data_IF_242704849151
#
_entry.id   IF_242704849151
#
_cell.length_a   1.000
_cell.length_b   1.000
_cell.length_c   1.000
_cell.angle_alpha   90.00
_cell.angle_beta   90.00
_cell.angle_gamma   90.00
#
_symmetry.space_group_name_H-M   'P 1'
#
loop_
_entity.id
_entity.type
_entity.pdbx_description
1 polymer ?
#
# COMPACT_ATOMS: atom_id res chain seq x y z
N UNK A 1 14.15 27.70 -64.92
CA UNK A 1 13.59 26.61 -63.76
C UNK A 1 13.36 27.69 -62.91
N UNK A 2 12.31 27.54 -61.99
CA UNK A 2 12.08 27.74 -60.81
C UNK A 2 12.80 26.85 -59.34
N UNK A 3 13.79 27.73 -58.93
CA UNK A 3 15.02 26.61 -57.96
C UNK A 3 14.20 27.18 -56.75
N UNK A 4 13.48 27.60 -56.29
CA UNK A 4 13.07 28.11 -54.98
C UNK A 4 12.60 26.74 -54.19
N UNK A 5 12.16 25.85 -54.90
CA UNK A 5 11.96 24.63 -54.30
C UNK A 5 13.20 23.59 -54.07
N UNK A 6 14.11 23.71 -54.28
CA UNK A 6 15.43 23.49 -53.51
C UNK A 6 16.46 24.44 -52.70
N UNK A 7 15.79 25.32 -52.07
CA UNK A 7 15.63 25.91 -51.09
C UNK A 7 14.67 25.68 -49.73
N UNK A 8 14.92 24.20 -49.38
CA UNK A 8 14.43 23.46 -48.55
C UNK A 8 14.51 24.07 -47.03
N UNK A 9 13.57 24.98 -46.43
CA UNK A 9 13.55 25.48 -45.07
C UNK A 9 14.80 24.85 -44.11
N UNK A 10 16.22 25.21 -44.63
CA UNK A 10 17.21 24.66 -43.16
C UNK A 10 17.96 23.89 -43.95
N UNK A 11 18.26 23.81 -44.91
CA UNK A 11 19.60 23.24 -45.74
C UNK A 11 20.45 24.22 -45.97
N UNK A 12 21.57 23.90 -45.53
CA UNK A 12 23.40 24.79 -45.96
C UNK A 12 24.13 24.64 -46.80
N UNK A 13 23.75 23.44 -47.63
CA UNK A 13 24.34 23.13 -48.31
C UNK A 13 24.11 23.68 -50.30
N UNK A 14 25.19 23.49 -51.32
CA UNK A 14 24.45 23.48 -52.35
C UNK A 14 24.40 22.49 -53.10
N UNK A 15 23.33 22.58 -54.06
CA UNK A 15 23.19 21.83 -54.74
C UNK A 15 23.00 21.82 -56.55
N UNK A 16 23.99 21.13 -57.35
CA UNK A 16 24.20 21.30 -58.64
C UNK A 16 23.19 20.26 -59.25
N UNK A 17 23.88 20.73 -60.68
CA UNK A 17 23.12 19.45 -61.83
C UNK A 17 24.01 18.10 -61.77
N UNK A 18 25.10 18.40 -60.78
CA UNK A 18 26.09 16.78 -60.70
C UNK A 18 26.48 16.74 -59.33
N UNK A 19 26.56 15.58 -58.55
CA UNK A 19 26.99 15.31 -57.52
C UNK A 19 28.24 15.66 -57.28
N UNK A 20 29.13 15.68 -58.04
CA UNK A 20 30.17 16.17 -58.10
C UNK A 20 30.28 17.89 -58.02
N UNK A 21 29.55 18.41 -58.64
CA UNK A 21 29.67 19.69 -58.32
C UNK A 21 28.76 20.38 -56.75
N UNK A 22 27.89 19.18 -55.99
CA UNK A 22 27.08 20.05 -55.27
C UNK A 22 27.85 19.94 -54.20
N UNK A 23 27.95 20.56 -52.75
CA UNK A 23 27.95 20.49 -51.54
C UNK A 23 26.83 19.77 -50.53
N UNK A 24 27.39 18.51 -50.22
CA UNK A 24 26.31 17.93 -49.20
C UNK A 24 25.95 19.08 -47.87
N UNK A 25 25.14 18.92 -47.00
CA UNK A 25 25.12 19.40 -45.43
C UNK A 25 24.08 18.75 -44.68
N UNK A 26 24.80 18.08 -43.67
CA UNK A 26 23.88 17.95 -42.84
C UNK A 26 23.92 18.35 -41.42
N UNK A 27 22.39 18.49 -40.44
CA UNK A 27 22.71 19.29 -39.41
C UNK A 27 23.57 18.69 -38.39
N UNK A 28 24.32 19.64 -37.70
CA UNK A 28 24.72 19.29 -36.76
C UNK A 28 23.91 18.18 -35.88
N UNK A 29 24.99 17.27 -35.36
CA UNK A 29 24.19 16.10 -34.50
C UNK A 29 23.70 16.57 -33.06
N UNK A 30 22.53 17.11 -33.11
CA UNK A 30 21.88 17.30 -31.56
C UNK A 30 21.64 16.56 -30.56
N UNK A 31 23.12 15.77 -30.40
CA UNK A 31 23.55 15.31 -29.28
C UNK A 31 23.79 16.15 -27.33
N UNK A 32 23.59 15.86 -26.55
CA UNK A 32 24.23 16.41 -25.86
C UNK A 32 25.38 16.35 -25.75
N UNK A 33 25.72 17.59 -25.62
CA UNK A 33 27.61 17.19 -25.72
C UNK A 33 28.01 16.44 -24.68
N UNK A 34 29.32 15.62 -24.90
CA UNK A 34 30.23 15.53 -23.82
C UNK A 34 30.12 15.75 -22.25
N UNK A 35 30.35 17.15 -21.97
CA UNK A 35 30.48 18.13 -21.28
C UNK A 35 29.23 18.06 -20.62
N UNK A 36 27.90 18.08 -21.41
CA UNK A 36 26.52 18.06 -20.33
C UNK A 36 26.65 17.04 -19.39
N UNK A 37 25.90 17.22 -18.03
CA UNK A 37 26.20 16.14 -17.14
C UNK A 37 24.86 15.21 -16.99
N UNK A 38 24.80 14.11 -16.72
CA UNK A 38 23.91 13.02 -16.82
C UNK A 38 22.57 13.53 -16.03
N UNK A 39 21.59 13.64 -15.67
CA UNK A 39 21.08 13.72 -14.95
C UNK A 39 19.92 13.09 -14.37
N UNK A 40 19.75 11.99 -13.42
CA UNK A 40 19.41 11.25 -12.25
C UNK A 40 18.21 11.59 -11.26
N UNK A 41 17.03 11.49 -11.42
CA UNK A 41 15.80 11.62 -10.46
C UNK A 41 15.67 10.65 -9.90
N UNK A 42 15.63 10.59 -8.26
CA UNK A 42 15.34 9.19 -7.62
C UNK A 42 13.77 9.73 -6.91
N UNK A 43 12.76 9.31 -7.14
CA UNK A 43 11.44 10.10 -6.84
C UNK A 43 11.12 8.67 -6.22
N UNK A 44 10.54 9.13 -4.47
CA UNK A 44 10.35 8.30 -3.50
C UNK A 44 8.70 8.19 -3.40
N UNK A 45 8.41 6.89 -3.69
CA UNK A 45 6.87 7.07 -3.65
C UNK A 45 6.26 7.26 -2.04
N UNK A 46 5.51 8.28 -1.63
CA UNK A 46 4.85 8.09 -0.07
C UNK A 46 5.88 8.38 0.94
N UNK A 47 7.41 8.39 0.99
CA UNK A 47 8.64 8.74 1.99
C UNK A 47 8.07 10.06 2.36
N UNK A 48 7.94 10.09 3.95
CA UNK A 48 7.50 11.21 4.63
C UNK A 48 9.18 11.85 4.69
N UNK A 49 9.15 13.12 5.07
CA UNK A 49 10.27 14.20 5.58
C UNK A 49 11.44 13.74 6.24
N UNK A 50 10.69 12.83 7.62
CA UNK A 50 11.68 12.75 8.19
C UNK A 50 12.06 10.88 8.44
N UNK A 51 11.30 10.22 7.14
CA UNK A 51 11.94 9.35 6.96
C UNK A 51 13.62 8.96 6.80
N UNK A 52 14.17 10.07 5.84
CA UNK A 52 15.41 9.93 6.14
C UNK A 52 16.25 10.34 7.12
N UNK A 53 17.29 9.54 7.41
CA UNK A 53 18.29 9.76 8.79
C UNK A 53 18.84 11.01 8.66
N UNK A 54 19.17 11.78 7.29
CA UNK A 54 19.90 13.43 7.14
C UNK A 54 18.59 14.11 7.45
N UNK A 55 17.28 14.09 7.97
CA UNK A 55 16.55 14.89 8.45
C UNK A 55 16.34 14.31 9.74
N UNK A 56 16.54 13.53 10.69
CA UNK A 56 16.92 13.52 11.62
C UNK A 56 16.00 12.10 12.07
N UNK A 57 15.74 11.13 10.85
CA UNK A 57 14.83 9.71 11.10
C UNK A 57 15.95 8.93 12.17
N UNK A 58 15.04 7.74 12.63
CA UNK A 58 15.27 6.71 13.17
C UNK A 58 15.62 5.56 11.99
N UNK A 59 15.56 5.88 10.78
CA UNK A 59 15.57 4.72 9.87
C UNK A 59 17.16 4.52 9.68
N UNK A 60 17.62 3.71 9.49
CA UNK A 60 19.06 3.52 8.72
C UNK A 60 18.86 3.93 7.40
N UNK A 61 19.45 5.11 6.86
CA UNK A 61 19.42 5.13 5.47
C UNK A 61 20.76 5.78 4.82
N UNK A 62 21.81 4.59 5.23
CA UNK A 62 22.82 5.35 5.02
C UNK A 62 23.30 5.77 3.73
N UNK A 63 23.18 5.28 2.75
CA UNK A 63 22.87 5.47 1.23
C UNK A 63 22.77 6.99 0.94
N UNK A 64 21.01 7.66 1.72
CA UNK A 64 20.52 8.55 1.38
C UNK A 64 21.50 9.62 2.32
N UNK A 65 21.84 9.52 3.34
CA UNK A 65 22.53 10.13 4.01
C UNK A 65 23.99 10.30 3.82
N UNK A 66 24.34 9.48 3.14
CA UNK A 66 25.98 9.30 2.54
C UNK A 66 25.77 10.78 1.32
N UNK A 67 24.81 10.67 0.40
CA UNK A 67 24.53 11.56 -0.85
C UNK A 67 24.31 13.04 0.17
N UNK A 68 23.60 13.16 1.50
CA UNK A 68 23.05 14.32 1.14
C UNK A 68 23.85 14.82 2.60
N UNK A 69 24.94 14.56 2.39
CA UNK A 69 26.33 14.84 3.23
C UNK A 69 27.27 15.43 2.18
N UNK A 70 27.21 15.20 0.88
CA UNK A 70 28.18 15.32 -0.09
C UNK A 70 27.21 16.29 -0.84
N UNK A 71 26.01 16.72 -0.64
CA UNK A 71 25.35 17.56 -1.86
C UNK A 71 24.55 18.94 -1.09
N UNK A 72 23.41 18.66 -1.53
CA UNK A 72 22.52 20.10 -0.83
C UNK A 72 21.01 19.36 -0.18
N UNK A 73 20.60 19.64 0.88
CA UNK A 73 19.31 19.42 1.47
C UNK A 73 18.23 20.79 1.43
N UNK A 74 16.71 20.35 1.13
CA UNK A 74 16.05 21.05 1.07
C UNK A 74 15.32 20.50 1.99
N UNK A 75 15.09 21.42 3.02
CA UNK A 75 14.15 21.22 4.68
C UNK A 75 12.78 22.22 4.38
N UNK A 76 12.42 22.85 3.51
CA UNK A 76 11.06 23.59 2.96
C UNK A 76 11.07 23.30 1.29
N UNK A 77 9.92 22.41 1.43
CA UNK A 77 8.92 22.10 0.15
C UNK A 77 7.65 21.98 0.17
N UNK A 78 7.27 22.26 -0.60
CA UNK A 78 5.39 22.19 -0.91
C UNK A 78 4.75 21.26 -2.33
N UNK A 79 4.42 20.08 -1.58
CA UNK A 79 4.32 19.27 -2.79
C UNK A 79 2.97 18.98 -3.16
N UNK A 80 2.37 18.26 -4.22
CA UNK A 80 0.89 17.92 -3.94
C UNK A 80 0.60 16.78 -2.76
N UNK A 81 -0.31 16.58 -2.21
CA UNK A 81 -0.64 15.68 -1.29
C UNK A 81 -0.65 14.31 -1.63
N UNK A 82 -0.81 13.70 -3.17
CA UNK A 82 -1.39 13.02 -4.26
C UNK A 82 -0.73 12.78 -5.42
N UNK A 83 -0.19 11.24 -4.98
CA UNK A 83 1.06 11.06 -6.50
C UNK A 83 0.88 11.20 -7.68
N UNK A 84 -0.44 11.20 -8.42
CA UNK A 84 -0.05 11.93 -9.55
C UNK A 84 -0.08 13.51 -9.73
N UNK A 85 -0.97 14.45 -9.37
CA UNK A 85 -0.84 15.84 -9.21
C UNK A 85 0.57 16.10 -9.05
N UNK A 86 1.67 15.35 -7.91
CA UNK A 86 2.84 15.40 -7.58
C UNK A 86 3.96 15.15 -8.48
N UNK A 87 3.60 14.02 -9.50
CA UNK A 87 4.49 13.74 -10.57
C UNK A 87 4.52 14.52 -11.59
N UNK A 88 2.84 14.69 -11.93
CA UNK A 88 2.68 16.07 -12.89
C UNK A 88 3.28 17.27 -12.82
N UNK A 89 3.58 17.96 -11.72
CA UNK A 89 4.18 19.01 -11.03
C UNK A 89 5.59 18.84 -11.51
N UNK A 90 6.57 17.60 -10.80
CA UNK A 90 7.33 17.62 -11.08
C UNK A 90 7.68 17.64 -12.42
N UNK A 91 7.20 16.50 -13.56
CA UNK A 91 7.22 16.33 -14.99
C UNK A 91 7.20 17.81 -15.94
N UNK A 92 6.38 18.42 -15.63
CA UNK A 92 6.27 19.78 -16.50
C UNK A 92 6.37 21.10 -15.66
N UNK A 93 6.64 21.12 -14.27
CA UNK A 93 6.90 22.24 -13.83
C UNK A 93 6.35 23.24 -13.62
N UNK A 94 4.86 22.48 -13.62
CA UNK A 94 3.13 23.78 -13.37
C UNK A 94 2.51 23.16 -12.60
N UNK A 95 1.80 23.73 -11.87
CA UNK A 95 0.84 23.51 -11.41
C UNK A 95 0.11 22.25 -11.89
N UNK A 96 -0.42 21.40 -10.70
CA UNK A 96 -1.31 20.12 -11.32
C UNK A 96 -2.61 20.64 -11.73
N UNK A 97 -3.20 21.19 -11.32
CA UNK A 97 -4.79 21.66 -11.71
C UNK A 97 -4.53 22.31 -13.80
N UNK A 98 -3.77 23.04 -13.63
CA UNK A 98 -3.17 23.70 -14.95
C UNK A 98 -2.34 22.75 -16.26
N UNK A 99 -2.55 21.65 -15.88
CA UNK A 99 -2.18 20.68 -16.38
C UNK A 99 -3.06 19.36 -16.44
N UNK A 100 -4.19 19.48 -15.86
CA UNK A 100 -5.44 18.14 -15.95
C UNK A 100 -4.98 17.62 -14.77
N UNK A 101 -4.55 17.66 -14.07
CA UNK A 101 -4.27 16.33 -12.89
C UNK A 101 -4.62 16.88 -11.51
N UNK A 102 -5.41 17.27 -11.42
CA UNK A 102 -5.84 18.04 -9.84
C UNK A 102 -6.01 16.83 -8.96
N UNK A 103 -6.35 15.79 -9.68
CA UNK A 103 -6.73 14.63 -8.38
C UNK A 103 -6.19 13.61 -8.76
N UNK A 104 -6.21 11.96 -8.84
CA UNK A 104 -5.76 11.11 -8.93
C UNK A 104 -5.73 10.99 -10.36
N UNK A 105 -4.57 9.81 -11.24
CA UNK A 105 -5.30 9.98 -12.98
C UNK A 105 -6.20 8.73 -13.12
N UNK A 106 -6.76 7.94 -12.55
CA UNK A 106 -7.52 6.98 -12.37
C UNK A 106 -9.14 7.61 -12.28
N UNK A 107 -9.01 8.84 -11.43
CA UNK A 107 -10.72 9.39 -11.38
C UNK A 107 -10.59 10.84 -12.17
N UNK A 108 -11.22 10.63 -12.87
CA UNK A 108 -11.56 11.83 -14.51
C UNK A 108 -12.91 12.07 -13.72
N UNK A 109 -13.00 13.43 -13.31
CA UNK A 109 -14.34 14.19 -12.59
C UNK A 109 -15.10 15.21 -14.34
N UNK A 110 -14.28 15.09 -15.36
CA UNK A 110 -14.85 15.20 -16.66
C UNK A 110 -14.51 17.22 -16.60
N UNK A 111 -13.67 17.47 -15.32
CA UNK A 111 -13.22 18.78 -15.87
C UNK A 111 -11.93 19.10 -16.15
N UNK A 112 -11.56 20.17 -16.57
CA UNK A 112 -10.54 20.87 -17.13
C UNK A 112 -9.31 20.74 -16.47
N UNK A 113 -9.49 20.87 -15.01
CA UNK A 113 -7.96 20.42 -14.10
C UNK A 113 -8.43 18.98 -14.05
N UNK A 114 -9.17 18.31 -14.04
CA UNK A 114 -9.16 16.65 -13.51
C UNK A 114 -9.37 15.59 -14.49
N UNK A 115 -8.83 16.26 -15.47
CA UNK A 115 -8.66 15.04 -16.61
C UNK A 115 -8.11 13.81 -16.72
N UNK A 116 -6.81 13.78 -15.86
CA UNK A 116 -5.67 12.74 -14.91
C UNK A 116 -5.32 12.62 -16.40
N UNK A 117 -4.79 13.58 -17.21
CA UNK A 117 -3.90 13.38 -18.64
C UNK A 117 -3.09 14.27 -18.41
N UNK A 118 -1.85 14.68 -19.00
CA UNK A 118 -0.95 15.75 -18.53
C UNK A 118 -1.33 16.10 -20.28
N UNK A 119 -1.84 17.85 -20.94
CA UNK A 119 -1.84 17.98 -22.16
C UNK A 119 -0.76 18.20 -22.59
N UNK A 120 -0.77 17.86 -24.14
CA UNK A 120 0.40 17.43 -25.34
C UNK A 120 0.83 18.91 -25.23
N UNK A 121 0.04 19.71 -24.78
CA UNK A 121 0.53 21.28 -24.97
C UNK A 121 1.64 22.16 -23.45
N UNK A 122 1.61 20.79 -22.43
CA UNK A 122 2.44 20.96 -21.03
C UNK A 122 3.48 20.54 -21.35
N UNK A 123 4.75 20.44 -21.87
CA UNK A 123 6.01 19.62 -22.64
C UNK A 123 6.34 18.80 -20.55
N UNK A 124 6.90 17.83 -20.72
CA UNK A 124 7.14 17.08 -20.21
C UNK A 124 8.49 17.59 -19.78
N UNK A 125 9.96 17.25 -18.84
CA UNK A 125 10.88 17.14 -18.73
C UNK A 125 11.30 16.28 -19.41
N UNK A 126 11.25 15.27 -19.96
CA UNK A 126 11.84 13.99 -20.82
C UNK A 126 12.15 14.82 -21.95
N UNK A 127 10.42 15.45 -22.48
CA UNK A 127 10.10 15.74 -23.81
C UNK A 127 11.17 17.24 -23.83
N UNK A 128 11.41 18.19 -22.98
CA UNK A 128 12.31 19.05 -22.88
C UNK A 128 13.88 18.34 -23.15
N UNK A 129 14.55 17.70 -22.37
CA UNK A 129 15.68 16.91 -22.27
C UNK A 129 16.23 16.61 -23.76
N UNK A 130 15.37 15.27 -23.93
CA UNK A 130 15.36 14.66 -25.49
C UNK A 130 15.49 15.82 -26.25
N UNK A 131 14.91 16.99 -26.55
CA UNK A 131 15.10 18.42 -28.14
C UNK A 131 15.86 18.87 -27.42
N UNK A 132 17.02 18.84 -26.24
CA UNK A 132 18.02 19.18 -26.17
C UNK A 132 19.73 18.00 -25.72
N UNK A 133 18.66 16.88 -27.00
CA UNK A 133 19.90 15.94 -26.90
C UNK A 133 20.08 14.78 -26.44
N UNK A 134 19.65 14.55 -24.62
CA UNK A 134 19.41 13.62 -23.87
C UNK A 134 18.81 12.70 -24.48
N UNK A 135 19.47 10.99 -24.14
CA UNK A 135 19.11 10.06 -24.19
C UNK A 135 18.11 9.84 -22.74
N UNK A 136 16.37 9.78 -22.58
CA UNK A 136 16.25 9.50 -21.61
C UNK A 136 15.29 8.37 -21.06
N UNK A 137 15.31 7.87 -19.69
CA UNK A 137 14.71 6.85 -19.79
C UNK A 137 13.88 6.34 -18.21
N UNK A 138 12.94 5.86 -17.70
CA UNK A 138 11.71 5.69 -16.67
C UNK A 138 11.98 4.06 -16.51
N UNK A 139 12.30 4.46 -14.81
CA UNK A 139 11.78 2.91 -14.13
C UNK A 139 10.71 3.20 -13.10
N UNK A 140 9.56 2.44 -12.86
CA UNK A 140 8.73 2.42 -11.81
C UNK A 140 7.42 3.10 -12.24
N UNK A 141 6.91 3.71 -11.13
CA UNK A 141 5.90 4.05 -11.26
C UNK A 141 4.81 5.58 -12.47
N UNK A 142 4.99 5.56 -13.25
CA UNK A 142 4.73 6.77 -14.13
C UNK A 142 3.37 7.56 -13.54
N UNK A 143 1.86 6.83 -13.00
CA UNK A 143 0.77 7.49 -12.82
C UNK A 143 0.55 8.88 -13.11
N UNK A 144 0.37 9.39 -14.56
CA UNK A 144 -0.12 10.43 -15.41
C UNK A 144 -0.95 9.71 -16.90
N UNK A 145 -1.26 8.68 -16.60
CA UNK A 145 -2.15 8.14 -17.34
C UNK A 145 -3.41 7.71 -16.94
N UNK A 146 -4.63 8.22 -17.73
CA UNK A 146 -5.80 7.81 -17.27
C UNK A 146 -6.48 6.07 -17.20
N UNK A 147 -7.17 5.99 -16.17
CA UNK A 147 -7.39 4.48 -15.86
C UNK A 147 -7.83 3.93 -17.16
N UNK A 148 -9.06 4.24 -17.77
CA UNK A 148 -9.05 3.52 -18.95
C UNK A 148 -7.68 3.94 -20.89
N UNK A 149 -7.21 5.13 -20.33
CA UNK A 149 -5.71 4.85 -21.70
C UNK A 149 -4.76 4.22 -20.57
N UNK A 150 -4.66 3.67 -19.82
CA UNK A 150 -3.74 2.53 -19.06
C UNK A 150 -3.82 1.18 -20.10
N UNK A 151 -4.88 1.34 -20.79
CA UNK A 151 -4.87 0.14 -21.23
C UNK A 151 -4.18 -0.10 -23.03
N UNK A 152 -3.22 -0.76 -23.22
CA UNK A 152 -2.71 -0.87 -24.46
C UNK A 152 -3.47 -0.85 -25.84
N UNK A 153 -4.80 -0.91 -25.64
CA UNK A 153 -5.77 -0.85 -26.78
C UNK A 153 -6.33 0.57 -26.80
N UNK A 154 -5.83 0.84 -26.12
CA UNK A 154 -6.39 2.86 -25.72
C UNK A 154 -5.12 3.37 -26.38
N UNK A 155 -5.80 4.97 -26.74
CA UNK A 155 -4.85 5.76 -27.19
C UNK A 155 -3.91 6.04 -26.14
N UNK A 156 -2.51 5.94 -26.61
CA UNK A 156 -1.17 5.80 -25.73
C UNK A 156 -0.49 6.88 -25.61
N UNK A 157 -1.03 8.08 -25.92
CA UNK A 157 -0.63 9.85 -26.20
C UNK A 157 -0.01 10.16 -24.60
N UNK A 158 -0.44 9.63 -23.52
CA UNK A 158 0.07 9.85 -22.39
C UNK A 158 0.98 9.16 -21.81
N UNK A 159 1.06 7.85 -22.41
CA UNK A 159 1.88 7.16 -21.55
C UNK A 159 3.68 7.47 -21.68
N UNK A 160 4.29 7.57 -20.91
CA UNK A 160 6.09 7.18 -20.46
C UNK A 160 6.60 7.48 -22.05
N UNK A 161 6.75 6.49 -22.85
CA UNK A 161 7.07 6.27 -23.69
C UNK A 161 6.96 7.49 -25.27
N UNK A 162 5.27 8.21 -24.55
CA UNK A 162 4.97 8.85 -25.77
C UNK A 162 5.16 10.08 -25.17
N UNK A 163 5.48 10.49 -23.82
CA UNK A 163 5.93 11.53 -23.31
C UNK A 163 7.21 11.77 -22.65
N UNK A 164 8.02 11.22 -23.22
CA UNK A 164 9.66 12.01 -23.89
C UNK A 164 10.48 10.51 -23.61
N UNK A 165 9.97 9.87 -22.89
CA UNK A 165 10.98 8.69 -22.31
C UNK A 165 11.24 7.66 -23.63
N UNK A 166 13.00 7.28 -24.02
CA UNK A 166 13.11 5.98 -24.96
C UNK A 166 12.86 4.82 -24.42
N UNK A 167 12.78 4.21 -23.26
CA UNK A 167 13.03 3.06 -22.25
C UNK A 167 11.94 2.63 -21.55
N UNK A 168 11.50 2.59 -21.42
CA UNK A 168 9.94 1.87 -19.95
C UNK A 168 9.98 0.32 -20.11
N UNK A 169 10.15 -0.53 -19.30
CA UNK A 169 10.22 -1.73 -18.25
C UNK A 169 11.24 -2.96 -19.61
N UNK A 170 11.65 -3.64 -18.58
CA UNK A 170 13.06 -4.72 -19.55
C UNK A 170 12.26 -5.62 -19.76
N UNK A 171 13.27 -6.52 -20.44
CA UNK A 171 12.88 -7.93 -21.13
C UNK A 171 12.68 -8.82 -20.16
N UNK A 172 11.50 -10.04 -20.43
CA UNK A 172 11.21 -11.13 -19.59
C UNK A 172 12.53 -12.10 -19.34
N UNK A 173 12.57 -12.55 -17.93
CA UNK A 173 13.46 -13.07 -16.94
C UNK A 173 14.04 -14.31 -17.34
N UNK A 174 14.58 -15.11 -18.04
CA UNK A 174 14.70 -16.17 -18.25
C UNK A 174 15.22 -17.29 -17.95
N UNK A 175 16.76 -16.85 -16.60
CA UNK A 175 16.66 -17.47 -15.17
C UNK A 175 16.50 -16.73 -13.77
N UNK A 176 16.14 -17.75 -13.27
CA UNK A 176 16.22 -17.51 -11.76
C UNK A 176 17.27 -18.18 -10.77
N UNK A 177 18.01 -17.92 -9.86
CA UNK A 177 18.90 -18.38 -9.08
C UNK A 177 19.24 -20.08 -9.97
N UNK A 178 19.98 -19.86 -10.85
CA UNK A 178 20.68 -20.76 -12.14
C UNK A 178 19.17 -22.39 -12.42
N UNK A 179 18.33 -22.04 -12.01
CA UNK A 179 16.48 -22.45 -12.75
C UNK A 179 16.06 -21.64 -13.55
N UNK A 180 15.13 -22.83 -14.75
CA UNK A 180 14.77 -21.83 -15.40
C UNK A 180 13.71 -20.99 -15.15
N UNK A 181 13.39 -19.65 -15.06
CA UNK A 181 12.22 -19.14 -15.00
C UNK A 181 11.15 -19.48 -15.03
N UNK A 182 9.80 -19.53 -14.47
CA UNK A 182 8.43 -20.25 -14.66
C UNK A 182 7.86 -19.53 -15.85
N UNK A 183 6.93 -20.06 -16.96
CA UNK A 183 6.37 -19.29 -17.55
C UNK A 183 5.09 -17.99 -17.46
N UNK A 184 6.03 -16.73 -17.91
CA UNK A 184 4.43 -15.92 -17.84
C UNK A 184 3.18 -16.61 -18.35
N UNK A 185 2.43 -17.02 -17.38
CA UNK A 185 0.76 -17.38 -17.94
C UNK A 185 -0.40 -16.30 -18.34
N UNK A 186 0.81 -14.92 -18.25
CA UNK A 186 0.14 -13.82 -19.23
C UNK A 186 0.38 -14.04 -20.55
N UNK A 187 -0.58 -13.55 -21.82
CA UNK A 187 -0.54 -13.62 -22.81
C UNK A 187 0.05 -11.70 -23.40
N UNK A 188 0.83 -11.38 -24.01
CA UNK A 188 1.26 -10.28 -24.56
C UNK A 188 -0.21 -10.06 -25.44
N UNK A 189 -0.86 -8.76 -25.07
CA UNK A 189 -2.14 -8.24 -25.99
C UNK A 189 -1.68 -6.89 -26.89
N UNK A 190 -0.38 -6.84 -26.96
CA UNK A 190 0.38 -5.98 -27.82
C UNK A 190 -0.01 -5.49 -29.15
N UNK A 191 -0.77 -7.35 -29.75
CA UNK A 191 -1.42 -7.52 -31.40
C UNK A 191 -2.66 -6.36 -30.96
N UNK A 192 -3.40 -6.75 -30.05
CA UNK A 192 -4.71 -6.48 -30.00
C UNK A 192 -4.39 -4.50 -29.50
N UNK A 193 -3.52 -4.30 -29.71
CA UNK A 193 -3.58 -2.43 -29.64
C UNK A 193 -2.99 -2.38 -30.99
N UNK A 194 -2.17 -2.99 -31.73
CA UNK A 194 -1.68 -2.27 -32.72
C UNK A 194 -2.92 -2.61 -33.98
N UNK A 195 -3.77 -3.45 -33.36
CA UNK A 195 -4.62 -4.15 -34.85
C UNK A 195 -5.88 -4.19 -33.78
N UNK A 196 -7.15 -3.53 -34.42
CA UNK A 196 -8.50 -4.09 -34.17
C UNK A 196 -9.19 -5.24 -34.21
N UNK A 197 -8.38 -5.40 -35.41
CA UNK A 197 -9.17 -7.04 -36.08
C UNK A 197 -8.04 -8.34 -35.61
N UNK A 198 -7.02 -7.97 -34.22
CA UNK A 198 -5.95 -8.76 -34.26
C UNK A 198 -7.26 -9.85 -32.79
N UNK A 199 -6.86 -10.83 -33.09
CA UNK A 199 -7.60 -11.74 -31.76
C UNK A 199 -7.24 -11.49 -30.86
N UNK A 200 -8.12 -11.88 -29.86
CA UNK A 200 -7.61 -12.17 -28.70
C UNK A 200 -6.24 -12.86 -28.00
N UNK A 201 -4.80 -12.46 -27.73
CA UNK A 201 -4.11 -13.45 -27.38
C UNK A 201 -3.95 -14.48 -26.20
N UNK A 202 -5.56 -14.29 -25.87
CA UNK A 202 -5.80 -14.63 -24.26
C UNK A 202 -7.23 -15.82 -24.67
N UNK A 203 -7.44 -16.87 -24.65
CA UNK A 203 -8.60 -17.89 -25.02
C UNK A 203 -9.24 -18.49 -24.07
N UNK A 204 -8.49 -17.88 -22.87
CA UNK A 204 -8.69 -18.98 -21.52
C UNK A 204 -7.93 -18.75 -20.45
N UNK A 205 -8.77 -19.08 -19.37
CA UNK A 205 -8.40 -18.46 -17.88
C UNK A 205 -9.15 -19.44 -16.88
N UNK A 206 -8.29 -20.00 -16.00
CA UNK A 206 -8.71 -20.61 -14.42
C UNK A 206 -9.09 -19.68 -13.74
N UNK A 207 -10.01 -19.28 -13.10
CA UNK A 207 -9.91 -18.49 -11.23
C UNK A 207 -10.74 -19.29 -10.58
N UNK A 208 -9.44 -19.65 -9.18
CA UNK A 208 -10.34 -19.82 -8.08
C UNK A 208 -10.31 -18.80 -7.17
N UNK A 209 -11.36 -18.90 -5.90
CA UNK A 209 -11.56 -18.07 -4.48
C UNK A 209 -12.06 -18.37 -3.86
N UNK A 210 -11.61 -18.89 -2.50
CA UNK A 210 -13.12 -19.41 -1.70
C UNK A 210 -13.64 -20.57 -2.11
N UNK A 211 -13.18 -21.40 -2.49
CA UNK A 211 -13.54 -21.99 -3.55
C UNK A 211 -14.85 -22.12 -4.45
N UNK A 212 -14.81 -21.05 -4.86
CA UNK A 212 -15.56 -20.32 -6.12
C UNK A 212 -14.49 -20.74 -7.01
N UNK A 213 -15.27 -21.07 -8.41
CA UNK A 213 -14.34 -21.74 -9.33
C UNK A 213 -15.29 -21.06 -10.65
N UNK A 214 -14.07 -20.73 -11.39
CA UNK A 214 -14.62 -20.54 -12.95
C UNK A 214 -13.28 -20.61 -14.08
N UNK A 215 -14.19 -21.08 -15.13
CA UNK A 215 -13.04 -21.46 -16.47
C UNK A 215 -13.51 -20.61 -17.43
N UNK A 216 -13.12 -20.24 -18.24
CA UNK A 216 -13.35 -19.19 -19.28
C UNK A 216 -12.55 -19.96 -20.58
N UNK A 217 -13.65 -20.08 -21.48
CA UNK A 217 -13.29 -20.33 -22.76
C UNK A 217 -13.41 -20.12 -24.10
N UNK A 218 -13.09 -19.05 -24.84
CA UNK A 218 -13.57 -18.49 -26.38
C UNK A 218 -15.06 -17.91 -26.09
N UNK A 219 -15.44 -17.00 -25.02
CA UNK A 219 -16.70 -17.11 -25.06
C UNK A 219 -17.84 -17.63 -23.89
N UNK A 220 -16.88 -18.82 -23.88
CA UNK A 220 -17.77 -19.83 -22.69
C UNK A 220 -17.28 -19.38 -21.23
N UNK A 221 -18.20 -19.42 -20.15
CA UNK A 221 -17.80 -19.44 -18.36
C UNK A 221 -18.63 -20.48 -17.64
N UNK A 222 -17.38 -21.40 -17.65
CA UNK A 222 -18.27 -22.60 -16.34
C UNK A 222 -18.06 -21.82 -15.60
N UNK A 223 -19.08 -21.59 -14.27
CA UNK A 223 -18.95 -21.10 -12.79
C UNK A 223 -19.41 -22.21 -11.82
N UNK A 224 -18.47 -21.94 -10.78
CA UNK A 224 -19.21 -22.77 -9.53
C UNK A 224 -18.96 -21.62 -8.60
N UNK A 225 -20.53 -20.91 -7.98
CA UNK A 225 -20.53 -20.26 -6.98
C UNK A 225 -20.85 -21.41 -5.59
N UNK A 226 -20.22 -20.91 -4.18
CA UNK A 226 -20.78 -21.02 -2.77
C UNK A 226 -20.74 -20.45 -1.73
N UNK A 227 -21.20 -20.18 -0.73
CA UNK A 227 -21.09 -19.57 0.24
C UNK A 227 -20.32 -20.03 1.44
N UNK A 228 -19.10 -19.00 1.61
CA UNK A 228 -17.95 -19.25 2.34
C UNK A 228 -18.36 -19.95 4.04
N UNK A 229 -17.42 -21.20 4.43
CA UNK A 229 -18.04 -21.82 5.57
C UNK A 229 -19.07 -23.28 5.44
N UNK A 230 -19.27 -23.53 4.31
CA UNK A 230 -20.43 -24.79 3.92
C UNK A 230 -19.48 -25.33 3.07
N UNK A 231 -19.90 -26.77 3.28
CA UNK A 231 -19.44 -28.13 2.51
C UNK A 231 -19.05 -27.07 0.74
N UNK A 232 -17.72 -28.01 0.88
CA UNK A 232 -17.74 -27.86 -0.83
C UNK A 232 -18.63 -28.49 -2.12
N UNK A 233 -19.58 -27.94 -2.66
CA UNK A 233 -20.06 -29.17 -3.77
C UNK A 233 -19.09 -28.61 -4.82
N UNK A 234 -18.93 -30.14 -4.96
CA UNK A 234 -18.08 -29.97 -6.62
C UNK A 234 -18.71 -30.18 -7.78
N UNK A 235 -19.56 -30.18 -7.52
CA UNK A 235 -21.28 -30.21 -8.87
C UNK A 235 -21.75 -29.16 -9.51
N UNK A 236 -21.84 -28.33 -8.80
CA UNK A 236 -22.92 -27.10 -8.68
C UNK A 236 -21.98 -26.09 -9.89
N UNK A 237 -21.56 -26.51 -10.73
CA UNK A 237 -21.61 -25.51 -11.86
C UNK A 237 -22.45 -24.94 -12.52
N UNK A 238 -22.54 -23.85 -13.06
CA UNK A 238 -23.67 -23.14 -14.18
C UNK A 238 -22.70 -23.24 -15.58
N UNK A 239 -23.07 -22.96 -16.92
CA UNK A 239 -22.71 -21.65 -17.69
C UNK A 239 -23.27 -21.03 -18.27
N UNK A 240 -22.53 -19.94 -19.06
CA UNK A 240 -22.70 -18.61 -19.36
C UNK A 240 -22.16 -18.65 -20.63
N UNK A 241 -23.01 -18.41 -21.66
CA UNK A 241 -22.55 -17.62 -23.58
C UNK A 241 -21.93 -16.34 -23.28
N UNK A 242 -20.36 -15.72 -23.01
CA UNK A 242 -20.48 -14.19 -22.88
C UNK A 242 -20.40 -12.88 -23.99
N UNK A 243 -20.84 -14.34 -25.12
CA UNK A 243 -20.96 -13.60 -26.62
C UNK A 243 -22.77 -12.85 -26.55
N UNK A 244 -22.97 -13.66 -25.87
CA UNK A 244 -24.91 -13.56 -25.78
C UNK A 244 -25.10 -12.89 -24.78
N UNK A 245 -24.90 -13.14 -23.85
CA UNK A 245 -24.74 -12.64 -22.19
C UNK A 245 -23.61 -12.28 -21.49
N UNK A 246 -23.18 -11.14 -21.56
CA UNK A 246 -22.03 -10.69 -21.21
C UNK A 246 -22.13 -10.55 -19.50
N UNK A 247 -23.83 -10.79 -18.87
CA UNK A 247 -24.25 -10.03 -17.40
C UNK A 247 -23.66 -11.72 -16.79
N UNK A 248 -24.00 -12.50 -17.35
CA UNK A 248 -24.24 -14.44 -16.91
C UNK A 248 -25.34 -14.09 -16.08
N UNK A 249 -26.01 -13.96 -16.48
CA UNK A 249 -27.50 -13.66 -16.10
C UNK A 249 -28.35 -15.17 -16.38
N UNK A 250 -28.18 -15.39 -17.46
CA UNK A 250 -28.73 -17.27 -17.75
C UNK A 250 -27.58 -18.14 -17.91
N UNK A 251 -28.28 -19.24 -16.60
CA UNK A 251 -27.09 -20.47 -17.10
C UNK A 251 -27.88 -20.99 -18.30
N UNK A 252 -27.39 -21.96 -19.33
CA UNK A 252 -27.20 -22.45 -19.54
C UNK A 252 -26.78 -24.11 -19.93
N UNK A 253 -26.21 -24.31 -18.88
CA UNK A 253 -25.78 -25.49 -18.46
C UNK A 253 -26.26 -26.99 -19.20
N UNK A 254 -27.62 -26.87 -18.81
CA UNK A 254 -28.38 -27.98 -19.30
C UNK A 254 -29.10 -28.03 -21.13
N UNK A 255 -28.83 -26.64 -21.56
CA UNK A 255 -28.65 -26.70 -23.01
C UNK A 255 -27.46 -27.39 -23.71
N UNK A 256 -25.96 -27.12 -22.86
CA UNK A 256 -25.08 -27.41 -23.44
C UNK A 256 -24.00 -28.13 -22.52
N UNK A 257 -24.56 -29.39 -22.20
CA UNK A 257 -23.94 -29.80 -21.12
C UNK A 257 -22.57 -30.65 -21.47
N UNK A 258 -22.05 -30.95 -22.76
CA UNK A 258 -21.33 -31.35 -23.47
C UNK A 258 -20.12 -30.00 -22.85
N UNK A 259 -20.30 -29.17 -23.33
CA UNK A 259 -19.29 -27.86 -23.04
C UNK A 259 -18.67 -27.47 -21.61
N UNK A 260 -20.39 -28.03 -20.79
CA UNK A 260 -20.06 -27.78 -19.47
C UNK A 260 -18.71 -29.02 -19.02
N UNK A 261 -18.97 -29.97 -19.17
CA UNK A 261 -18.34 -31.15 -18.91
C UNK A 261 -16.78 -30.59 -19.43
N UNK A 262 -16.49 -30.08 -20.49
CA UNK A 262 -15.47 -29.75 -21.43
C UNK A 262 -14.50 -28.92 -20.09
N UNK A 263 -15.52 -27.57 -19.75
CA UNK A 263 -14.91 -26.55 -18.92
C UNK A 263 -14.49 -26.97 -17.80
N UNK A 264 -15.41 -27.62 -17.22
CA UNK A 264 -15.05 -28.62 -15.95
C UNK A 264 -13.53 -29.22 -15.53
N UNK A 265 -13.75 -29.89 -17.05
CA UNK A 265 -12.42 -30.51 -17.02
C UNK A 265 -11.07 -29.99 -17.21
N UNK A 266 -11.53 -29.08 -17.80
CA UNK A 266 -10.43 -27.85 -18.31
C UNK A 266 -10.03 -27.21 -16.98
N UNK A 267 -10.93 -26.93 -16.25
CA UNK A 267 -10.20 -26.27 -15.35
C UNK A 267 -9.80 -27.24 -13.75
N UNK A 268 -9.93 -28.32 -13.80
CA UNK A 268 -9.44 -29.28 -12.84
C UNK A 268 -7.76 -29.57 -13.40
N UNK A 269 -7.45 -29.62 -14.71
CA UNK A 269 -6.57 -29.89 -15.25
C UNK A 269 -5.55 -28.42 -15.06
N UNK A 270 -5.85 -27.37 -15.04
CA UNK A 270 -5.31 -26.03 -15.07
C UNK A 270 -5.01 -25.35 -13.32
N UNK A 271 -6.32 -26.19 -12.52
CA UNK A 271 -5.89 -26.09 -10.95
C UNK A 271 -4.92 -27.49 -10.48
N UNK A 272 -4.78 -28.08 -11.02
CA UNK A 272 -3.24 -29.25 -10.71
C UNK A 272 -2.11 -28.16 -11.15
N UNK A 273 -2.11 -28.03 -12.52
CA UNK A 273 -0.99 -26.92 -13.18
C UNK A 273 -0.58 -25.69 -11.83
N UNK A 274 -1.60 -25.31 -11.72
CA UNK A 274 -1.18 -24.00 -10.85
C UNK A 274 -1.26 -24.24 -9.33
N UNK A 275 -1.31 -25.37 -8.89
CA UNK A 275 -0.90 -25.54 -7.41
C UNK A 275 -2.78 -24.72 -6.29
N UNK A 276 -3.99 -25.14 -7.10
CA UNK A 276 -4.88 -24.31 -6.52
C UNK A 276 -5.26 -25.38 -5.60
N UNK A 277 -5.21 -26.56 -5.45
CA UNK A 277 -5.60 -27.40 -4.41
C UNK A 277 -4.94 -27.79 -3.52
N UNK A 278 -5.19 -27.84 -2.19
CA UNK A 278 -6.64 -28.63 -2.06
C UNK A 278 -7.55 -27.41 -1.81
N UNK A 279 -8.79 -26.88 -2.14
CA UNK A 279 -9.97 -26.39 -1.99
C UNK A 279 -9.93 -25.72 -0.41
N UNK A 280 -9.93 -24.94 0.04
CA UNK A 280 -9.96 -23.45 1.14
C UNK A 280 -11.39 -23.39 1.11
N UNK A 281 -12.98 -23.76 1.50
CA UNK A 281 -14.11 -22.66 1.91
C UNK A 281 -14.22 -22.48 3.19
N UNK A 282 -12.98 -22.48 4.09
CA UNK A 282 -13.43 -21.75 5.70
C UNK A 282 -13.87 -20.61 5.58
N UNK A 283 -14.41 -20.31 6.44
CA UNK A 283 -14.38 -18.79 6.73
C UNK A 283 -13.04 -18.19 7.32
N UNK A 284 -13.17 -16.40 7.28
CA UNK A 284 -11.89 -15.99 8.29
C UNK A 284 -11.63 -16.15 9.40
N UNK A 285 -12.66 -16.76 9.79
CA UNK A 285 -12.31 -17.19 11.51
C UNK A 285 -11.88 -18.47 11.28
N UNK A 286 -12.39 -19.21 11.28
CA UNK A 286 -11.82 -20.47 11.45
C UNK A 286 -10.82 -20.61 10.25
N UNK A 287 -10.09 -20.43 9.51
CA UNK A 287 -8.68 -20.17 8.73
C UNK A 287 -7.92 -19.48 9.59
N UNK A 288 -8.21 -18.40 10.44
CA UNK A 288 -7.03 -17.66 11.52
C UNK A 288 -7.22 -18.61 12.85
N UNK A 289 -7.91 -19.44 13.61
CA UNK A 289 -8.22 -20.47 14.15
C UNK A 289 -7.39 -21.63 14.06
N UNK A 290 -7.33 -21.83 12.92
CA UNK A 290 -6.62 -23.13 12.28
C UNK A 290 -5.02 -23.33 12.94
N UNK A 291 -4.61 -22.48 13.75
CA UNK A 291 -2.85 -21.90 14.10
C UNK A 291 -2.84 -23.20 14.55
N UNK A 292 -2.82 -24.24 14.35
CA UNK A 292 -2.49 -25.32 15.96
C UNK A 292 -1.29 -25.91 15.14
N UNK A 293 -0.51 -25.48 14.30
CA UNK A 293 0.86 -26.67 14.37
C UNK A 293 1.78 -25.69 13.63
N UNK A 294 2.21 -24.06 13.91
CA UNK A 294 3.31 -23.34 13.28
C UNK A 294 3.49 -22.24 14.12
N UNK A 295 2.83 -21.71 15.25
CA UNK A 295 3.03 -20.94 16.09
C UNK A 295 2.47 -21.08 17.79
N UNK A 296 2.77 -22.40 18.18
CA UNK A 296 2.71 -22.62 19.65
C UNK A 296 4.44 -22.47 20.09
N UNK A 297 5.16 -21.27 19.69
CA UNK A 297 6.15 -20.95 20.94
C UNK A 297 5.59 -20.34 22.14
N UNK A 298 6.25 -20.81 22.82
CA UNK A 298 6.51 -20.66 24.59
C UNK A 298 5.40 -19.58 25.04
N UNK A 299 4.34 -19.59 26.37
CA UNK A 299 3.85 -18.36 26.40
C UNK A 299 4.80 -17.02 26.46
N UNK A 300 4.23 -16.26 25.86
CA UNK A 300 4.68 -14.79 25.57
C UNK A 300 5.52 -14.45 26.92
N UNK A 301 6.93 -14.07 26.90
CA UNK A 301 7.46 -13.82 28.30
C UNK A 301 6.64 -12.44 28.38
N UNK A 302 7.33 -11.47 29.61
CA UNK A 302 7.26 -10.19 30.31
C UNK A 302 8.14 -9.71 29.03
N UNK A 303 7.71 -8.34 28.84
CA UNK A 303 8.66 -7.54 27.75
C UNK A 303 8.75 -6.04 28.46
N UNK A 304 9.49 -5.37 28.86
CA UNK A 304 10.10 -4.42 28.83
C UNK A 304 10.97 -3.52 28.01
N UNK A 305 9.71 -1.82 27.21
CA UNK A 305 10.06 -1.31 26.33
C UNK A 305 11.00 0.10 27.09
N UNK A 306 12.05 0.52 26.32
CA UNK A 306 12.46 1.63 27.22
C UNK A 306 11.58 3.12 26.29
N UNK A 307 11.99 4.14 27.06
CA UNK A 307 11.14 5.37 26.54
C UNK A 307 12.10 5.71 25.60
N UNK A 308 11.63 6.46 24.30
CA UNK A 308 12.18 6.62 23.31
C UNK A 308 12.48 5.26 22.31
N UNK A 309 11.88 4.47 22.57
CA UNK A 309 11.89 3.48 21.42
C UNK A 309 11.00 3.82 19.99
N UNK A 310 11.31 3.47 18.90
CA UNK A 310 10.68 3.56 17.50
C UNK A 310 8.71 2.68 17.96
N UNK A 311 8.27 3.03 17.17
CA UNK A 311 6.64 2.16 17.25
C UNK A 311 6.82 0.78 17.19
N UNK A 312 7.19 0.67 18.06
CA UNK A 312 7.02 -1.55 18.24
C UNK A 312 6.13 -1.60 17.76
N UNK A 313 6.63 -2.69 16.55
CA UNK A 313 5.60 -3.60 15.76
C UNK A 313 4.33 -4.38 16.19
N UNK A 314 3.12 -4.61 15.79
CA UNK A 314 2.14 -5.16 16.23
C UNK A 314 2.96 -6.72 16.60
N UNK A 315 3.74 -7.22 15.75
CA UNK A 315 3.96 -8.62 16.08
C UNK A 315 4.31 -8.73 17.31
N UNK A 316 5.31 -7.78 17.86
CA UNK A 316 5.74 -8.34 19.16
C UNK A 316 4.80 -7.52 20.13
N UNK A 317 3.35 -6.88 20.20
CA UNK A 317 2.74 -6.49 20.90
C UNK A 317 1.21 -7.65 21.11
N UNK A 318 1.01 -7.65 19.72
CA UNK A 318 -0.36 -8.56 19.52
C UNK A 318 -0.21 -9.81 20.20
N UNK A 319 1.11 -10.58 20.67
CA UNK A 319 0.88 -11.70 21.52
C UNK A 319 0.81 -11.40 22.68
N UNK A 320 0.99 -10.30 23.34
CA UNK A 320 0.87 -10.26 24.69
C UNK A 320 -0.46 -10.04 25.09
N UNK A 321 -1.45 -9.46 24.12
CA UNK A 321 -2.54 -8.97 24.69
C UNK A 321 -3.71 -9.35 24.06
N UNK A 322 -3.54 -9.76 22.66
CA UNK A 322 -4.56 -10.74 21.90
C UNK A 322 -5.73 -11.29 22.97
N UNK A 323 -6.83 -11.05 23.04
CA UNK A 323 -7.76 -11.92 23.80
C UNK A 323 -6.93 -13.01 25.24
N UNK A 324 -6.73 -12.13 26.02
CA UNK A 324 -5.91 -12.64 27.42
C UNK A 324 -6.23 -11.33 28.13
N UNK A 325 -5.55 -11.75 29.35
CA UNK A 325 -5.63 -10.62 30.12
C UNK A 325 -3.90 -10.63 30.20
N UNK A 326 -3.97 -9.28 30.79
CA UNK A 326 -2.34 -8.97 30.47
C UNK A 326 -2.37 -7.75 31.45
N UNK A 327 -1.52 -7.22 32.01
CA UNK A 327 -0.80 -6.08 32.47
C UNK A 327 -0.02 -5.02 31.96
N UNK A 328 0.20 -3.70 31.38
CA UNK A 328 0.71 -2.72 31.15
C UNK A 328 1.09 -1.25 32.03
N UNK A 329 2.63 -1.54 32.56
CA UNK A 329 2.94 -0.98 33.62
C UNK A 329 4.13 0.05 32.89
N UNK A 330 4.10 1.62 33.56
CA UNK A 330 4.89 2.35 32.86
C UNK A 330 4.89 3.08 34.18
N UNK A 331 6.36 3.15 34.33
CA UNK A 331 7.68 4.16 35.03
C UNK A 331 7.68 5.68 34.72
N UNK A 332 7.20 6.83 35.26
CA UNK A 332 7.71 7.99 34.60
C UNK A 332 7.38 9.06 35.89
N UNK A 333 8.03 10.11 35.60
CA UNK A 333 8.03 11.27 36.62
C UNK A 333 7.02 12.46 35.98
N UNK A 334 6.61 12.66 36.94
CA UNK A 334 5.13 13.63 36.94
C UNK A 334 5.52 14.95 37.62
N UNK A 335 5.34 15.82 36.77
CA UNK A 335 5.46 17.16 37.74
C UNK A 335 3.87 17.80 37.24
N UNK A 336 3.40 18.77 38.13
CA UNK A 336 1.97 19.54 37.74
C UNK A 336 1.69 20.12 36.31
N UNK A 337 2.90 20.43 35.79
CA UNK A 337 3.29 20.93 34.39
C UNK A 337 2.99 20.00 33.52
N UNK A 338 3.54 18.62 33.58
CA UNK A 338 3.20 17.79 32.95
C UNK A 338 2.24 17.26 32.38
N UNK A 339 2.05 16.98 31.02
CA UNK A 339 0.95 16.23 30.24
C UNK A 339 1.51 15.51 29.30
N UNK A 340 0.45 14.60 28.29
CA UNK A 340 0.67 13.78 26.96
C UNK A 340 0.70 12.42 27.23
N UNK A 341 0.50 11.92 26.39
CA UNK A 341 0.73 10.36 26.23
C UNK A 341 1.79 9.54 26.85
N UNK A 342 1.39 8.81 27.76
CA UNK A 342 2.04 7.95 28.50
C UNK A 342 2.77 6.63 27.55
N UNK A 343 1.53 5.96 26.84
CA UNK A 343 2.21 4.85 25.77
C UNK A 343 0.33 4.85 25.04
N UNK A 344 0.20 4.25 23.75
CA UNK A 344 -0.06 4.04 22.85
C UNK A 344 -0.10 2.84 22.51
N UNK A 345 -1.31 1.83 22.57
CA UNK A 345 -1.23 0.69 21.88
C UNK A 345 -2.45 0.20 20.87
N UNK A 346 -2.15 0.48 19.25
CA UNK A 346 -3.29 0.01 18.19
C UNK A 346 -3.22 1.68 17.28
N UNK A 347 -4.87 1.53 17.17
CA UNK A 347 -4.72 2.68 15.83
C UNK A 347 -6.26 3.25 15.93
N UNK A 348 -6.49 3.56 15.23
CA UNK A 348 -8.47 4.22 14.92
C UNK A 348 -8.93 3.13 14.86
N UNK A 349 -8.93 2.03 14.20
CA UNK A 349 -9.89 0.89 14.46
C UNK A 349 -9.45 0.24 15.45
N UNK A 350 -8.87 0.26 16.46
CA UNK A 350 -9.10 -0.22 17.40
C UNK A 350 -7.31 -0.31 18.40
N UNK A 351 -7.41 -0.24 19.30
CA UNK A 351 -6.54 -0.28 20.45
C UNK A 351 -6.47 0.63 21.57
N UNK A 352 -5.27 1.30 22.66
CA UNK A 352 -5.71 1.44 23.94
C UNK A 352 -4.66 2.53 24.17
N UNK A 353 -4.88 3.80 24.51
CA UNK A 353 -3.70 5.28 24.97
C UNK A 353 -4.60 5.41 26.54
N UNK A 354 -3.15 5.38 27.59
CA UNK A 354 -2.87 6.18 28.69
C UNK A 354 -2.26 7.26 27.88
N UNK A 355 -2.88 8.52 28.90
CA UNK A 355 -2.19 9.69 28.97
C UNK A 355 -2.62 10.85 30.32
N UNK A 356 -1.66 11.19 30.12
CA UNK A 356 -1.94 12.87 31.46
C UNK A 356 -2.63 13.94 30.92
N UNK A 357 -3.51 14.79 31.07
CA UNK A 357 -4.13 15.89 31.38
C UNK A 357 -5.01 16.58 32.22
N UNK A 358 -4.74 17.76 32.71
CA UNK A 358 -5.34 18.34 33.26
C UNK A 358 -5.37 18.10 34.60
N UNK A 359 -3.82 17.34 35.08
CA UNK A 359 -3.26 16.75 36.42
C UNK A 359 -3.89 15.33 36.54
N UNK A 360 -4.49 14.88 35.52
CA UNK A 360 -5.30 13.24 36.08
C UNK A 360 -4.91 12.68 34.50
N UNK A 361 -4.50 11.40 35.43
CA UNK A 361 -4.48 10.09 34.28
C UNK A 361 -5.48 9.88 33.89
N UNK A 362 -5.64 9.64 32.09
CA UNK A 362 -6.61 9.10 31.35
C UNK A 362 -6.14 7.74 30.88
N UNK A 363 -7.38 7.08 30.36
CA UNK A 363 -7.85 5.71 29.35
C UNK A 363 -8.61 6.03 28.66
N UNK A 364 -8.36 5.60 27.42
CA UNK A 364 -9.04 5.70 26.43
C UNK A 364 -9.05 4.18 26.05
N UNK A 365 -10.10 3.39 25.36
CA UNK A 365 -10.36 2.10 24.97
C UNK A 365 -11.25 1.54 24.20
N UNK A 366 -10.36 1.70 22.44
CA UNK A 366 -10.83 1.51 21.04
C UNK A 366 -11.24 0.05 21.00
N UNK A 367 -12.11 -0.11 21.08
CA UNK A 367 -13.00 -1.89 21.31
C UNK A 367 -13.56 -2.14 19.76
N UNK A 368 -12.55 -1.42 18.43
CA UNK A 368 -12.84 -1.56 17.27
C UNK A 368 -14.04 -0.66 16.67
N UNK A 369 -13.87 0.46 17.31
CA UNK A 369 -15.04 1.79 16.65
C UNK A 369 -15.81 1.96 18.17
N UNK A 370 -16.23 1.36 19.29
CA UNK A 370 -16.45 1.24 20.38
C UNK A 370 -15.53 2.09 21.39
N UNK A 371 -15.72 3.13 21.99
CA UNK A 371 -14.93 3.71 22.44
C UNK A 371 -15.19 3.68 23.73
N UNK A 372 -14.55 3.28 25.03
CA UNK A 372 -14.53 3.14 26.40
C UNK A 372 -13.50 3.84 27.40
N UNK A 373 -13.91 4.73 28.30
CA UNK A 373 -12.66 5.40 29.37
C UNK A 373 -13.29 5.50 30.69
N UNK A 374 -11.73 5.06 31.88
CA UNK A 374 -12.03 4.83 32.81
C UNK A 374 -11.80 5.89 33.72
N UNK A 375 -12.73 6.26 34.68
CA UNK A 375 -12.28 7.47 35.31
C UNK A 375 -11.31 8.19 35.61
N UNK A 376 -10.90 9.49 35.30
CA UNK A 376 -9.58 9.64 35.17
C UNK A 376 -9.09 9.85 36.92
N UNK A 377 -8.04 9.54 37.24
CA UNK A 377 -6.90 9.70 38.45
C UNK A 377 -6.22 10.50 38.69
N UNK A 378 -6.35 11.25 39.72
CA UNK A 378 -5.64 12.22 40.01
C UNK A 378 -4.41 11.97 40.36
N UNK A 379 -2.98 12.40 39.62
CA UNK A 379 -1.46 12.52 40.22
C UNK A 379 -1.07 13.22 41.21
N UNK A 380 -0.26 12.79 41.80
CA UNK A 380 0.72 13.33 42.91
C UNK A 380 2.14 13.83 42.32
N UNK A 381 3.17 14.80 42.48
CA UNK A 381 4.28 15.02 41.60
C UNK A 381 5.38 14.20 42.59
N UNK A 382 5.92 13.27 41.22
CA UNK A 382 7.19 12.63 42.10
C UNK A 382 7.10 11.70 40.50
N UNK A 383 7.85 10.36 41.02
CA UNK A 383 7.89 9.01 40.55
C UNK A 383 6.95 8.54 40.80
N UNK A 384 6.19 7.92 39.40
CA UNK A 384 4.44 7.53 39.10
C UNK A 384 4.66 5.83 38.49
N UNK A 385 4.55 4.35 38.93
CA UNK A 385 4.37 4.07 38.75
C UNK A 385 2.58 3.62 38.31
N UNK A 386 2.29 3.67 37.06
CA UNK A 386 0.42 3.46 36.62
C UNK A 386 0.63 2.30 35.76
N UNK A 387 -0.09 1.35 36.59
CA UNK A 387 -0.62 0.26 35.66
C UNK A 387 -1.77 -0.04 35.54
N UNK A 388 -2.36 -0.05 33.92
CA UNK A 388 -3.67 -1.04 33.51
C UNK A 388 -3.44 -2.47 33.70
N UNK A 389 -4.52 -2.58 34.63
CA UNK A 389 -4.82 -4.66 34.50
C UNK A 389 -6.15 -4.77 33.81
N UNK A 390 -5.73 -5.56 33.17
CA UNK A 390 -6.76 -6.33 31.82
C UNK A 390 -6.92 -7.52 32.17
N UNK A 391 -8.32 -7.95 32.13
CA UNK A 391 -8.86 -9.34 32.64
C UNK A 391 -9.97 -9.69 31.32
N UNK A 392 -9.26 -10.85 30.69
CA UNK A 392 -10.27 -11.49 29.48
C UNK A 392 -11.10 -12.32 29.72
N UNK A 393 -12.49 -12.18 29.96
CA UNK A 393 -13.51 -12.64 30.55
C UNK A 393 -13.90 -14.38 29.52
N UNK A 394 -13.47 -13.83 28.52
CA UNK A 394 -14.28 -14.97 27.49
C UNK A 394 -15.61 -14.17 26.65
N UNK A 395 -15.82 -14.52 25.62
CA UNK A 395 -16.78 -14.78 24.45
C UNK A 395 -16.19 -13.07 23.99
N UNK A 396 -15.35 -12.84 23.72
CA UNK A 396 -14.52 -11.36 23.50
C UNK A 396 -14.80 -10.23 24.38
N UNK A 397 -15.27 -10.66 25.97
CA UNK A 397 -15.67 -9.52 26.79
C UNK A 397 -14.46 -9.61 27.94
N UNK A 398 -14.42 -7.98 27.87
CA UNK A 398 -13.04 -7.71 28.72
C UNK A 398 -13.09 -7.06 29.54
N UNK A 399 -12.41 -6.98 30.78
CA UNK A 399 -12.64 -5.46 31.73
C UNK A 399 -11.35 -4.92 32.25
N UNK A 400 -10.59 -3.61 32.97
CA UNK A 400 -9.92 -2.92 33.12
C UNK A 400 -10.05 -2.06 34.37
N UNK A 401 -8.75 -1.83 34.96
CA UNK A 401 -8.46 -1.12 35.89
C UNK A 401 -7.24 0.16 35.98
N UNK A 402 -7.26 0.50 36.77
CA UNK A 402 -6.10 1.44 36.81
C UNK A 402 -5.53 1.34 38.71
N UNK A 403 -4.35 1.11 38.42
CA UNK A 403 -3.20 0.99 39.74
C UNK A 403 -2.23 1.93 40.14
N UNK A 404 -2.32 3.10 40.66
CA UNK A 404 -1.08 3.68 40.85
C UNK A 404 -0.21 3.38 42.08
N UNK A 405 1.33 2.86 41.73
CA UNK A 405 2.17 2.58 42.70
C UNK A 405 1.24 1.29 43.06
N UNK A 406 0.68 -0.17 43.04
CA UNK A 406 0.23 -0.77 43.24
C UNK A 406 -1.13 -0.86 44.25
N UNK A 407 -1.55 0.52 44.05
CA UNK A 407 -2.38 0.65 44.52
C UNK A 407 -4.09 1.17 44.08
N UNK A 408 -5.04 0.41 43.54
CA UNK A 408 -6.61 0.66 43.26
C UNK A 408 -6.91 2.15 43.23
N UNK A 409 -7.10 2.70 42.00
CA UNK A 409 -7.57 3.83 41.88
C UNK A 409 -8.77 3.53 41.16
N UNK A 410 -8.90 3.15 40.47
CA UNK A 410 -10.43 2.87 39.58
C UNK A 410 -11.08 1.63 39.84
N UNK A 411 -12.30 1.11 39.74
CA UNK A 411 -12.96 0.17 40.15
C UNK A 411 -13.04 -0.70 38.51
N UNK A 412 -13.20 -1.98 38.50
CA UNK A 412 -13.27 -2.95 37.31
C UNK A 412 -14.19 -2.60 36.49
N UNK A 413 -13.73 -1.89 34.77
CA UNK A 413 -14.94 -1.39 34.25
C UNK A 413 -15.22 -2.05 33.14
N UNK A 414 -15.64 -2.41 32.15
CA UNK A 414 -15.93 -3.22 31.04
C UNK A 414 -15.04 -1.97 30.02
N UNK A 415 -14.38 -2.83 29.07
CA UNK A 415 -13.53 -3.05 28.73
C UNK A 415 -13.30 -4.01 27.05
N UNK A 416 -14.81 -3.96 26.87
CA UNK A 416 -14.93 -4.80 25.71
C UNK A 416 -15.32 -4.11 23.97
N UNK A 417 -14.65 -4.82 23.24
CA UNK A 417 -14.65 -6.10 23.24
C UNK A 417 -13.14 -6.57 23.61
N UNK A 418 -12.27 -7.83 23.48
CA UNK A 418 -11.28 -7.43 23.96
C UNK A 418 -10.06 -7.31 22.47
N UNK A 419 -9.31 -6.95 22.65
CA UNK A 419 -7.96 -6.53 21.21
C UNK A 419 -7.74 -8.09 21.08
N UNK A 420 -7.60 -7.71 20.18
CA UNK A 420 -7.31 -9.32 18.99
C UNK A 420 -6.49 -8.55 17.37
N UNK A 421 -6.35 -9.43 16.63
CA UNK A 421 -6.38 -9.12 15.44
C UNK A 421 -6.64 -8.38 14.64
N UNK A 422 -6.06 -7.19 13.81
CA UNK A 422 -7.41 -6.43 13.16
C UNK A 422 -6.96 -4.73 13.33
N UNK A 423 -6.10 -4.24 14.34
CA UNK A 423 -5.79 -3.34 14.49
C UNK A 423 -3.94 -3.66 13.87
N UNK A 424 -3.51 -2.13 12.93
CA UNK A 424 -2.51 -2.10 12.21
C UNK A 424 -1.14 -1.86 12.84
N UNK A 425 -1.33 -1.13 13.90
CA UNK A 425 -0.09 -0.34 14.75
C UNK A 425 0.16 -1.20 15.82
N UNK A 426 1.43 -0.89 16.79
CA UNK A 426 1.59 -1.77 17.71
C UNK A 426 1.58 -1.34 19.06
N UNK A 427 2.79 -0.97 20.00
CA UNK A 427 3.34 -0.19 20.82
C UNK A 427 4.21 1.84 20.45
N UNK A 428 3.14 2.79 21.10
CA UNK A 428 4.26 3.84 21.24
C UNK A 428 4.20 4.22 22.69
N UNK A 429 5.30 5.15 23.35
CA UNK A 429 5.73 5.48 24.21
C UNK A 429 5.80 7.20 24.41
N UNK A 430 5.25 7.59 24.82
CA UNK A 430 5.77 8.96 25.26
C UNK A 430 4.95 9.96 24.30
N UNK A 431 4.02 9.43 23.36
CA UNK A 431 2.99 9.83 22.00
C UNK A 431 2.23 8.75 21.68
N UNK A 432 1.07 9.42 20.92
CA UNK A 432 0.60 8.50 20.02
C UNK A 432 1.07 8.76 18.76
N UNK A 433 1.84 8.37 17.63
CA UNK A 433 2.18 8.88 16.66
C UNK A 433 1.82 8.81 15.74
N UNK A 434 1.37 8.00 15.12
CA UNK A 434 0.28 8.02 13.50
C UNK A 434 -0.60 7.79 13.39
N UNK A 435 -1.89 6.74 13.20
CA UNK A 435 -3.37 6.80 13.06
C UNK A 435 -3.91 7.04 14.76
N UNK A 436 -4.42 8.01 15.34
CA UNK A 436 -4.75 7.92 16.63
C UNK A 436 -5.72 7.12 17.05
N UNK A 437 -5.15 6.54 18.59
CA UNK A 437 -6.33 5.30 19.13
C UNK A 437 -7.85 6.20 19.33
N UNK A 438 -7.27 7.45 19.64
CA UNK A 438 -8.42 8.14 20.16
C UNK A 438 -8.16 9.77 19.47
N UNK A 439 -9.71 9.57 18.32
CA UNK A 439 -9.86 11.22 17.85
C UNK A 439 -9.93 12.15 18.19
N UNK A 440 -10.68 12.14 19.61
CA UNK A 440 -10.66 13.18 20.83
C UNK A 440 -9.70 13.80 21.10
N UNK A 441 -8.88 13.01 21.57
CA UNK A 441 -7.26 13.45 22.09
C UNK A 441 -6.67 13.87 21.01
N UNK A 442 -6.57 13.85 19.82
CA UNK A 442 -5.79 13.86 18.59
C UNK A 442 -6.24 15.20 18.26
N UNK A 443 -7.49 15.57 18.16
CA UNK A 443 -8.24 16.57 17.40
C UNK A 443 -7.72 18.04 18.53
N UNK A 444 -7.92 17.85 20.25
CA UNK A 444 -7.19 18.55 21.02
C UNK A 444 -5.70 18.80 21.26
N UNK A 445 -4.84 17.95 20.86
CA UNK A 445 -3.59 17.87 20.89
C UNK A 445 -2.47 17.50 20.20
N UNK A 446 -3.19 17.15 18.86
CA UNK A 446 -2.36 16.29 17.92
C UNK A 446 -1.96 15.10 18.33
N UNK A 447 -0.52 14.71 18.35
CA UNK A 447 0.35 13.75 18.62
C UNK A 447 0.48 13.57 20.05
N UNK A 448 -0.07 14.71 20.80
CA UNK A 448 0.19 14.42 21.88
C UNK A 448 1.28 14.54 23.57
N UNK A 449 2.44 14.36 23.06
CA UNK A 449 3.85 14.08 23.17
C UNK A 449 4.01 14.39 24.97
N UNK A 450 4.11 13.60 25.44
CA UNK A 450 4.57 13.60 27.32
C UNK A 450 6.08 14.35 27.31
N UNK A 451 5.67 15.73 28.48
CA UNK A 451 6.50 16.76 28.64
C UNK A 451 7.45 16.37 29.46
N UNK A 452 7.00 15.13 30.14
CA UNK A 452 8.25 14.28 31.66
C UNK A 452 8.88 13.69 31.42
N UNK A 453 9.23 12.89 32.12
CA UNK A 453 10.19 11.94 31.74
C UNK A 453 9.71 9.99 32.27
N UNK A 454 9.86 9.66 30.79
CA UNK A 454 9.67 7.81 30.96
C UNK A 454 10.31 7.19 31.46
N UNK A 455 10.28 6.13 32.18
CA UNK A 455 11.59 4.89 32.74
C UNK A 455 11.24 4.11 31.48
N UNK A 456 10.07 3.81 31.45
CA UNK A 456 9.73 2.35 30.65
C UNK A 456 8.06 2.11 30.69
N UNK A 457 7.94 1.23 30.10
CA UNK A 457 7.00 0.23 29.57
C UNK A 457 6.75 -1.26 30.02
N UNK A 458 6.52 -1.88 30.60
CA UNK A 458 6.40 -3.39 30.82
C UNK A 458 4.50 -3.77 30.42
N UNK A 459 5.36 -4.35 29.40
CA UNK A 459 3.68 -5.38 28.95
C UNK A 459 3.89 -6.88 29.62
N UNK A 460 3.12 -7.88 30.60
CA UNK A 460 3.09 -8.81 30.83
C UNK A 460 1.73 -9.81 30.57
N UNK A 461 1.62 -10.93 30.02
CA UNK A 461 0.60 -11.34 29.40
C UNK A 461 0.29 -12.79 30.88
N UNK A 462 -0.74 -12.48 30.52
CA UNK A 462 -1.71 -13.15 31.94
C UNK A 462 -2.27 -14.52 30.45
N UNK A 463 -3.31 -14.92 31.45
CA UNK A 463 -4.04 -15.80 30.90
C UNK A 463 -4.81 -15.42 29.90
N UNK A 464 -4.78 -16.40 28.54
CA UNK A 464 -5.91 -16.47 27.31
C UNK A 464 -7.39 -16.69 27.70
N UNK A 465 -8.40 -15.57 27.14
CA UNK A 465 -9.96 -15.95 27.65
C UNK A 465 -9.85 -17.47 27.53
N UNK A 466 -10.97 -17.86 28.35
CA UNK A 466 -11.35 -19.22 28.44
C UNK A 466 -11.93 -19.50 27.28
N UNK A 467 -12.09 -19.38 26.34
CA UNK A 467 -13.07 -19.74 25.05
C UNK A 467 -11.69 -18.86 24.14
N UNK A 468 -10.83 -18.42 23.91
CA UNK A 468 -10.09 -17.93 22.86
C UNK A 468 -9.61 -18.84 21.68
N UNK A 469 -9.73 -18.46 20.93
CA UNK A 469 -9.61 -19.13 19.49
C UNK A 469 -7.96 -18.71 19.04
N UNK A 470 -7.06 -18.41 20.08
CA UNK A 470 -5.88 -18.31 19.77
C UNK A 470 -5.16 -19.65 21.10
N UNK A 471 -6.24 -20.06 22.11
CA UNK A 471 -5.81 -20.89 23.00
C UNK A 471 -5.38 -22.28 22.69
N UNK A 472 -4.62 -22.87 22.09
CA UNK A 472 -3.98 -23.83 21.52
C UNK A 472 -5.07 -25.23 22.64
N UNK A 473 -5.74 -26.02 21.75
CA UNK A 473 -5.76 -27.47 21.71
C UNK A 473 -5.06 -28.33 22.44
#
# INVERSE_FOLDING_TARGET
MDRSRYDATGFRGRVERTRADSEPWWPAPTGAGMSAPNIVIVYMDDMGYSDPGCFGSEIETPSIDALAARGLRFNHYTTHPICSPARAALLTGRNAHSVGTGWLANNNAGFPGYTGEIPLDAATLAETLRAGGYATMMVGKWHNTPGPLSLPSSVQDSWPTQRGFEHFDVPALTQVNGRSARELHGRSFAAVVSSAGAASPRHEQYYECWSNRGYYRDGWLARSLQKRGQPIDLDNWTLHDLNRDFSESVDVGERHPDTLRELVAAFDDAAWTNLVYPLDNRTMVQKMSDGAARAVGAAPAARAFASGTQTVHRAVVVPLISDRSYTVRAAFVWRDIDQGVVWAIGEQIGGVVLYVEDGRLRLCYNGYGEFSELPPVALAAGEVEATLEYEALGNRQGRGRILLNGVEKTPWQALSPTLMVGFHEGLDIGLDRRAPVSWDVYQKHGTFRYTGTIRGVTIEPGARAPDSPLAGG
#
